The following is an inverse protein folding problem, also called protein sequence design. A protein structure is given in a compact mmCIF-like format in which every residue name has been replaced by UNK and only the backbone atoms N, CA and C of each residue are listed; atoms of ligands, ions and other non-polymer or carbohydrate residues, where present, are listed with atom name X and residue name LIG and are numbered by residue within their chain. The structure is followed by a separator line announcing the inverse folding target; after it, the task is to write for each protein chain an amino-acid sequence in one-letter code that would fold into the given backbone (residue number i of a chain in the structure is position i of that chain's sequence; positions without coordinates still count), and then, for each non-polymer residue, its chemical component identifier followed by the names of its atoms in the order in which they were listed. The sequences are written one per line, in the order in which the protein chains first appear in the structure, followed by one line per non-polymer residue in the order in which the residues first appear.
data_IF_283765034893
#
_entry.id   IF_283765034893
#
_cell.length_a   1.000
_cell.length_b   1.000
_cell.length_c   1.000
_cell.angle_alpha   90.00
_cell.angle_beta   90.00
_cell.angle_gamma   90.00
#
_symmetry.space_group_name_H-M   'P 1'
#
loop_
_entity.id
_entity.type
_entity.pdbx_description
1 polymer ?
#
# COMPACT_ATOMS: atom_id res chain seq x y z
N UNK A 1 26.19 -3.91 -1.05
CA UNK A 1 27.78 -4.56 -0.67
C UNK A 1 28.60 -4.72 -1.76
N UNK A 2 29.51 -4.38 -1.63
CA UNK A 2 31.18 -4.71 -2.84
C UNK A 2 30.60 -5.60 -3.01
N UNK A 3 30.50 -6.60 -2.93
CA UNK A 3 30.49 -8.15 -3.67
C UNK A 3 29.06 -8.63 -4.11
N UNK A 4 28.30 -7.76 -3.05
CA UNK A 4 26.62 -8.56 -3.21
C UNK A 4 26.15 -7.06 -3.48
N UNK A 5 24.98 -7.59 -3.98
CA UNK A 5 24.00 -6.46 -4.34
C UNK A 5 22.65 -6.56 -3.25
N UNK A 6 21.99 -5.83 -2.73
CA UNK A 6 21.35 -5.91 -2.21
C UNK A 6 19.96 -6.92 -2.11
N UNK A 7 19.99 -7.74 -1.03
CA UNK A 7 19.13 -8.92 -1.68
C UNK A 7 17.99 -8.79 -1.94
N UNK A 8 17.24 -9.47 -2.87
CA UNK A 8 15.63 -9.82 -3.35
C UNK A 8 14.85 -10.61 -2.57
N UNK A 9 14.15 -10.15 -2.15
CA UNK A 9 12.65 -10.92 -1.32
C UNK A 9 11.40 -10.26 -1.87
N UNK A 10 10.69 -11.32 -2.16
CA UNK A 10 8.96 -11.35 -2.67
C UNK A 10 8.45 -12.27 -1.49
N UNK A 11 7.28 -11.98 -1.44
CA UNK A 11 5.99 -13.29 -0.55
C UNK A 11 4.99 -13.04 -1.17
N UNK A 12 4.24 -14.39 -2.08
CA UNK A 12 3.11 -13.91 -2.52
C UNK A 12 2.48 -15.81 -2.06
N UNK A 13 1.15 -15.04 -1.89
CA UNK A 13 -0.19 -16.12 -1.66
C UNK A 13 -1.32 -16.26 -1.80
N UNK A 14 -2.60 -16.92 -2.18
CA UNK A 14 -4.10 -16.75 -1.97
C UNK A 14 -4.77 -17.11 -0.78
N UNK A 15 -5.28 -16.30 -0.60
CA UNK A 15 -6.56 -16.29 0.88
C UNK A 15 -7.46 -16.07 0.52
N UNK A 16 -8.59 -17.15 0.36
CA UNK A 16 -10.22 -16.67 0.19
C UNK A 16 -10.24 -15.97 -1.18
N UNK A 17 -9.64 -16.81 -2.25
CA UNK A 17 -9.66 -16.01 -3.54
C UNK A 17 -9.01 -14.46 -3.80
N UNK A 18 -8.54 -13.83 -2.65
CA UNK A 18 -7.41 -12.94 -2.77
C UNK A 18 -6.01 -12.88 -2.44
N UNK A 19 -5.60 -12.00 -3.69
CA UNK A 19 -4.16 -11.85 -3.68
C UNK A 19 -3.85 -10.84 -1.91
N UNK A 20 -2.51 -11.97 -1.71
CA UNK A 20 -1.96 -11.72 -0.37
C UNK A 20 -0.22 -11.60 -0.50
N UNK A 21 0.33 -10.51 -0.69
CA UNK A 21 1.80 -10.17 -1.27
C UNK A 21 2.40 -9.14 -0.51
N UNK A 22 3.91 -9.18 -0.92
CA UNK A 22 5.04 -8.47 -0.64
C UNK A 22 5.12 -7.02 -2.01
N UNK A 23 4.67 -6.15 -1.38
CA UNK A 23 4.64 -5.03 -2.14
C UNK A 23 5.51 -3.72 -2.08
N UNK A 24 6.65 -3.25 -2.55
CA UNK A 24 7.28 -2.04 -2.48
C UNK A 24 8.61 -2.66 -1.04
N UNK A 25 9.16 -3.45 -1.72
CA UNK A 25 10.61 -3.63 -1.02
C UNK A 25 11.84 -3.40 -0.68
N UNK A 26 12.19 -2.80 0.43
CA UNK A 26 12.47 -1.45 0.56
C UNK A 26 13.80 -1.68 1.60
N UNK A 27 14.59 -2.90 0.57
CA UNK A 27 16.55 -3.25 1.61
C UNK A 27 16.92 -1.79 2.09
N UNK A 28 17.23 -2.33 3.39
CA UNK A 28 17.74 -0.60 3.48
C UNK A 28 17.50 0.49 3.74
N UNK A 29 15.76 0.30 3.95
CA UNK A 29 14.88 1.46 4.03
C UNK A 29 14.23 1.84 5.41
N UNK A 30 13.86 2.84 4.89
CA UNK A 30 12.68 3.53 6.19
C UNK A 30 11.40 3.22 5.66
N UNK A 31 10.91 3.26 7.06
CA UNK A 31 9.44 3.48 7.00
C UNK A 31 9.11 5.13 7.10
N UNK A 32 8.27 5.92 6.65
CA UNK A 32 8.13 7.35 6.23
C UNK A 32 6.50 7.60 6.00
N UNK A 33 6.05 9.30 6.88
CA UNK A 33 4.99 9.10 6.46
C UNK A 33 4.64 9.47 5.21
N UNK A 34 3.12 9.17 4.90
CA UNK A 34 2.61 9.22 2.86
C UNK A 34 1.42 10.07 2.97
N UNK A 35 0.85 10.45 4.28
CA UNK A 35 -0.62 10.94 3.90
C UNK A 35 -0.79 12.10 3.75
N UNK A 36 -1.95 12.98 2.83
CA UNK A 36 -1.51 14.04 1.94
C UNK A 36 -2.73 14.69 2.27
N UNK A 37 -4.07 14.03 2.92
CA UNK A 37 -5.46 14.99 3.76
C UNK A 37 -4.99 15.10 5.03
N UNK A 38 -5.80 15.97 5.45
CA UNK A 38 -6.07 16.42 6.88
C UNK A 38 -6.90 14.72 7.97
N UNK A 39 -6.65 14.50 8.93
CA UNK A 39 -6.57 13.61 9.69
C UNK A 39 -6.77 11.89 8.87
N UNK A 40 -5.80 11.94 8.19
CA UNK A 40 -5.39 10.61 7.78
C UNK A 40 -3.76 10.52 7.94
N UNK A 41 -3.67 9.16 7.88
CA UNK A 41 -2.55 8.59 8.70
C UNK A 41 -2.40 7.59 7.47
N UNK A 42 -0.78 7.73 7.02
CA UNK A 42 -0.41 6.39 5.89
C UNK A 42 0.79 6.43 6.11
N UNK A 43 1.34 5.50 5.77
CA UNK A 43 2.75 4.97 6.04
C UNK A 43 3.17 4.12 4.31
N UNK A 44 4.66 4.74 3.80
CA UNK A 44 5.24 3.85 3.20
C UNK A 44 6.63 3.73 3.35
N UNK A 45 7.26 2.49 2.22
CA UNK A 45 8.68 2.56 1.97
C UNK A 45 9.83 3.03 1.52
N UNK A 46 10.83 3.51 1.57
CA UNK A 46 11.83 4.02 1.19
C UNK A 46 13.00 3.82 1.40
N UNK A 47 13.79 3.50 0.26
CA UNK A 47 15.09 2.88 0.30
C UNK A 47 16.05 4.14 -0.03
N UNK A 48 16.95 4.89 0.67
CA UNK A 48 18.05 5.46 0.22
C UNK A 48 18.99 4.58 -1.24
N UNK A 49 19.71 5.83 -1.65
CA UNK A 49 20.30 5.11 -3.11
C UNK A 49 21.39 3.86 -2.28
N UNK A 50 22.02 4.29 -1.40
CA UNK A 50 22.93 3.46 -0.65
C UNK A 50 22.34 2.15 -0.05
N UNK A 51 21.15 1.96 -0.08
CA UNK A 51 20.46 0.98 0.62
C UNK A 51 21.09 0.25 2.14
N UNK A 52 22.31 1.39 2.39
CA UNK A 52 23.23 0.67 3.37
C UNK A 52 22.29 1.09 4.97
N UNK A 53 21.04 1.11 5.33
CA UNK A 53 21.06 1.19 6.42
C UNK A 53 20.43 -0.06 7.41
N UNK A 54 20.63 -0.31 8.89
CA UNK A 54 20.43 -1.49 9.68
C UNK A 54 18.46 -1.80 9.34
N UNK A 55 17.79 -1.18 8.40
CA UNK A 55 16.71 -1.56 8.58
C UNK A 55 15.84 -1.97 7.43
N UNK A 56 14.73 -2.39 6.55
CA UNK A 56 14.75 -3.06 5.86
C UNK A 56 12.97 -3.38 6.35
N UNK A 57 12.15 -3.17 5.06
CA UNK A 57 10.83 -2.98 5.27
C UNK A 57 9.80 -3.60 3.70
N UNK A 58 8.38 -3.61 3.74
CA UNK A 58 7.79 -4.17 2.28
C UNK A 58 6.37 -3.75 2.67
N UNK A 59 5.64 -3.20 2.13
CA UNK A 59 4.26 -3.06 1.73
C UNK A 59 3.77 -4.66 2.07
N UNK A 60 3.26 -4.76 2.77
CA UNK A 60 1.91 -5.92 3.21
C UNK A 60 0.56 -5.96 2.68
N UNK A 61 0.30 -6.49 1.39
CA UNK A 61 -0.97 -5.72 1.14
C UNK A 61 -1.59 -6.78 0.49
N UNK A 62 -3.43 -6.88 0.68
CA UNK A 62 -4.45 -8.03 0.53
C UNK A 62 -4.82 -7.61 -0.76
N UNK A 63 -5.25 -8.04 -2.05
CA UNK A 63 -5.92 -7.54 -3.09
C UNK A 63 -7.27 -7.49 -2.63
N UNK A 64 -8.30 -6.14 -2.66
CA UNK A 64 -9.33 -5.62 -2.47
C UNK A 64 -10.29 -5.32 -3.55
N UNK A 65 -11.59 -5.64 -3.65
CA UNK A 65 -12.74 -5.66 -4.79
C UNK A 65 -13.58 -4.82 -3.94
N UNK A 66 -14.78 -4.40 -5.18
CA UNK A 66 -15.51 -3.44 -4.22
C UNK A 66 -16.62 -4.39 -4.04
N UNK A 67 -16.42 -4.95 -3.74
CA UNK A 67 -17.58 -6.34 -3.25
C UNK A 67 -17.36 -6.57 -1.56
N UNK A 68 -15.90 -6.65 -1.40
CA UNK A 68 -15.40 -6.58 -0.46
C UNK A 68 -15.55 -5.59 0.95
N UNK A 69 -15.85 -4.71 0.11
CA UNK A 69 -16.14 -2.59 0.79
C UNK A 69 -17.58 -2.19 0.81
N UNK A 70 -18.23 -2.30 0.22
CA UNK A 70 -19.33 -2.24 -0.31
C UNK A 70 -20.58 -2.67 1.15
N UNK A 71 -21.50 -2.07 1.24
CA UNK A 71 -22.26 -2.72 2.22
C UNK A 71 -23.82 -2.83 1.51
N UNK A 72 -24.04 -2.58 0.35
CA UNK A 72 -25.44 -2.01 -0.47
C UNK A 72 -24.88 -2.44 -1.85
N UNK A 73 -26.00 -2.40 -2.50
CA UNK A 73 -25.79 -2.39 -3.94
C UNK A 73 -25.88 -1.59 -5.25
N UNK A 74 -26.30 -0.35 -3.81
CA UNK A 74 -26.11 1.49 -4.18
C UNK A 74 -24.76 1.94 -3.87
N UNK A 75 -24.24 1.48 -2.95
CA UNK A 75 -22.72 1.69 -3.37
C UNK A 75 -21.83 1.02 -4.25
N UNK A 76 -22.14 -0.05 -4.44
CA UNK A 76 -21.23 -0.39 -5.87
C UNK A 76 -21.84 0.43 -6.75
N UNK A 77 -22.82 0.93 -7.45
CA UNK A 77 -22.62 2.01 -8.38
C UNK A 77 -21.91 3.14 -7.96
N UNK A 78 -21.58 3.17 -6.92
CA UNK A 78 -20.71 5.09 -6.95
C UNK A 78 -19.34 4.22 -7.41
N UNK A 79 -18.91 5.10 -8.32
CA UNK A 79 -17.57 5.07 -9.25
C UNK A 79 -16.60 5.76 -7.92
N UNK A 80 -16.87 6.37 -7.07
CA UNK A 80 -15.70 6.64 -5.79
C UNK A 80 -15.69 5.39 -4.96
N UNK A 81 -16.32 5.02 -4.37
CA UNK A 81 -16.71 3.94 -3.38
C UNK A 81 -15.12 3.33 -2.49
N UNK A 82 -14.81 2.99 -3.89
CA UNK A 82 -12.85 2.41 -3.55
C UNK A 82 -11.95 3.79 -2.73
N UNK A 83 -12.51 4.82 -3.07
CA UNK A 83 -11.67 6.13 -3.09
C UNK A 83 -12.37 6.41 -1.26
N UNK A 84 -13.63 5.98 -0.82
CA UNK A 84 -14.15 6.62 0.21
C UNK A 84 -13.93 5.48 1.19
N UNK A 85 -13.80 3.99 0.61
CA UNK A 85 -13.11 3.23 1.50
C UNK A 85 -11.53 3.29 1.73
N UNK A 86 -10.71 3.76 1.21
CA UNK A 86 -9.02 4.22 1.34
C UNK A 86 -9.13 5.29 2.46
N UNK A 87 -10.10 6.33 2.14
CA UNK A 87 -9.98 7.67 3.46
C UNK A 87 -10.63 6.88 4.58
N UNK A 88 -11.54 6.40 4.52
CA UNK A 88 -11.79 5.63 5.89
C UNK A 88 -11.50 5.13 6.84
N UNK A 89 -10.56 4.32 5.95
CA UNK A 89 -9.32 3.57 6.70
C UNK A 89 -8.37 4.18 7.19
N UNK A 90 -7.87 5.09 6.10
CA UNK A 90 -6.72 6.13 6.75
C UNK A 90 -7.35 6.95 7.56
N UNK A 91 -8.32 7.70 7.68
CA UNK A 91 -9.00 8.16 8.87
C UNK A 91 -9.37 7.36 10.49
N UNK A 92 -9.24 6.13 10.26
CA UNK A 92 -9.80 5.37 11.30
C UNK A 92 -8.13 4.97 11.58
N UNK A 93 -6.89 5.07 10.69
CA UNK A 93 -5.86 4.49 11.35
C UNK A 93 -5.13 5.70 12.35
N UNK A 94 -5.50 7.31 11.57
CA UNK A 94 -4.92 8.35 12.49
C UNK A 94 -5.97 8.32 14.19
N UNK A 95 -7.23 7.71 14.37
CA UNK A 95 -8.09 7.82 15.46
C UNK A 95 -7.24 6.98 16.01
N UNK A 96 -6.62 5.53 15.46
CA UNK A 96 -6.34 4.55 16.40
C UNK A 96 -4.57 5.46 16.97
N UNK A 97 -3.56 6.27 16.05
CA UNK A 97 -2.99 6.84 16.26
C UNK A 97 -3.13 8.29 17.34
N UNK A 98 -3.96 8.30 18.15
CA UNK A 98 -4.09 9.26 18.97
C UNK A 98 -4.17 10.59 18.35
N UNK A 99 -4.88 10.81 17.11
CA UNK A 99 -5.02 12.26 16.40
C UNK A 99 -3.87 12.52 16.03
N UNK A 100 -2.63 11.74 16.03
CA UNK A 100 -1.04 12.24 15.67
C UNK A 100 -0.63 11.42 14.03
N UNK A 101 0.30 11.64 14.25
CA UNK A 101 1.50 10.94 13.06
C UNK A 101 2.05 10.15 13.75
N UNK A 102 1.85 9.92 14.85
CA UNK A 102 2.35 8.58 15.39
C UNK A 102 1.78 6.98 14.98
N UNK A 103 2.62 6.19 14.70
CA UNK A 103 1.62 5.04 13.30
C UNK A 103 1.58 3.88 14.47
N UNK A 104 0.13 3.48 14.14
CA UNK A 104 -0.29 2.53 15.11
C UNK A 104 0.56 0.86 14.64
N UNK A 105 0.88 0.17 15.92
CA UNK A 105 1.83 -0.71 15.29
C UNK A 105 1.43 -2.19 16.32
N UNK A 106 1.79 -3.29 15.62
CA UNK A 106 1.59 -3.98 16.35
C UNK A 106 2.51 -5.52 16.19
N UNK A 107 3.66 -6.25 17.10
CA UNK A 107 4.74 -7.39 16.46
C UNK A 107 4.19 -8.44 15.64
N UNK A 108 4.21 -8.76 14.59
CA UNK A 108 3.81 -9.40 13.33
C UNK A 108 3.44 -11.35 14.57
N UNK A 109 3.99 -11.78 15.09
CA UNK A 109 3.67 -13.07 15.68
C UNK A 109 2.58 -12.93 16.52
N UNK A 110 2.45 -11.55 17.48
CA UNK A 110 1.26 -10.90 18.15
C UNK A 110 0.06 -11.42 17.12
N UNK A 111 0.29 -10.28 15.98
CA UNK A 111 -0.89 -9.64 14.94
C UNK A 111 -1.34 -11.04 14.66
N UNK A 112 -0.68 -12.00 14.05
CA UNK A 112 -0.95 -13.45 13.78
C UNK A 112 -2.07 -14.14 14.59
N UNK A 113 -1.07 -13.96 16.14
CA UNK A 113 -2.42 -14.78 17.18
C UNK A 113 -3.27 -14.19 17.97
N UNK A 114 -3.47 -13.10 17.49
CA UNK A 114 -4.84 -12.40 18.50
C UNK A 114 -4.65 -11.80 19.33
N UNK A 115 -3.52 -11.11 19.50
CA UNK A 115 -2.38 -10.92 21.04
C UNK A 115 -2.15 -9.38 20.88
N UNK A 116 -2.33 -8.98 21.85
CA UNK A 116 -1.99 -7.58 22.10
C UNK A 116 -0.10 -7.70 22.27
N UNK A 117 0.62 -6.53 21.66
CA UNK A 117 1.52 -6.37 21.69
C UNK A 117 1.92 -4.99 23.05
N UNK A 118 2.04 -5.39 23.87
CA UNK A 118 3.05 -4.64 25.08
C UNK A 118 4.02 -3.31 24.99
N UNK A 119 4.97 -4.06 24.11
CA UNK A 119 6.23 -3.53 23.40
C UNK A 119 6.52 -3.52 22.23
N UNK A 120 6.99 -2.47 21.26
CA UNK A 120 7.38 -2.45 19.95
C UNK A 120 9.14 -2.82 19.86
N UNK A 121 9.46 -3.37 19.08
CA UNK A 121 11.03 -3.16 18.75
C UNK A 121 11.13 -2.26 18.08
N UNK A 122 12.78 -1.34 18.26
CA UNK A 122 12.88 0.05 17.56
C UNK A 122 12.72 -0.13 16.23
N UNK A 123 12.37 0.95 15.82
CA UNK A 123 11.74 1.16 14.06
C UNK A 123 12.65 2.53 13.38
N UNK A 124 12.21 2.37 12.27
CA UNK A 124 12.79 3.55 11.54
C UNK A 124 11.92 4.88 11.41
N UNK A 125 10.52 4.54 11.67
CA UNK A 125 9.52 5.54 11.57
C UNK A 125 9.74 6.72 12.58
N UNK A 126 9.88 7.75 11.74
CA UNK A 126 10.92 8.52 12.56
C UNK A 126 9.20 9.60 13.50
N UNK A 127 8.54 9.70 13.21
CA UNK A 127 7.53 9.95 14.31
C UNK A 127 7.06 9.39 15.77
N UNK A 128 7.52 7.61 15.70
CA UNK A 128 7.35 7.19 16.63
C UNK A 128 5.92 5.96 16.05
N UNK A 129 6.20 4.86 17.19
CA UNK A 129 4.79 3.53 17.07
C UNK A 129 4.11 4.49 18.54
N UNK A 130 2.97 3.36 17.95
CA UNK A 130 2.07 3.36 19.17
C UNK A 130 1.54 1.69 19.15
N UNK A 131 1.18 1.37 20.82
CA UNK A 131 0.95 -0.25 20.38
C UNK A 131 -0.07 -0.37 20.09
N UNK A 132 -0.83 -0.88 19.07
CA UNK A 132 -2.27 -0.71 18.87
C UNK A 132 -2.65 -2.17 18.24
N UNK A 133 -3.78 -2.92 18.35
CA UNK A 133 -3.95 -4.12 17.94
C UNK A 133 -4.68 -4.35 16.87
N UNK A 134 -3.86 -3.95 15.57
CA UNK A 134 -4.26 -4.22 14.40
C UNK A 134 -5.61 -5.02 13.83
N UNK A 135 -5.16 -6.58 14.64
CA UNK A 135 -6.29 -7.47 13.99
C UNK A 135 -7.44 -7.23 14.42
N UNK A 136 -7.68 -6.20 15.23
CA UNK A 136 -9.35 -5.81 16.13
C UNK A 136 -9.61 -4.38 15.29
N UNK A 137 -9.27 -3.86 14.85
CA UNK A 137 -9.81 -2.31 14.23
C UNK A 137 -9.05 -2.38 12.56
N UNK A 138 -8.57 -3.48 12.29
CA UNK A 138 -8.08 -3.03 10.66
C UNK A 138 -9.46 -3.82 10.28
N UNK A 139 -10.55 -3.42 9.08
CA UNK A 139 -11.25 -4.36 8.31
C UNK A 139 -11.31 -5.65 8.04
N UNK A 140 -11.93 -6.68 9.09
CA UNK A 140 -11.81 -7.91 9.05
C UNK A 140 -11.23 -8.76 8.11
N UNK A 141 -11.42 -8.16 6.44
CA UNK A 141 -11.47 -9.41 5.65
C UNK A 141 -10.22 -9.27 5.79
N UNK A 142 -9.18 -7.84 5.61
CA UNK A 142 -8.13 -7.54 5.35
C UNK A 142 -6.79 -7.90 6.53
N UNK A 143 -7.27 -8.29 7.95
CA UNK A 143 -6.56 -8.61 9.07
C UNK A 143 -6.25 -10.11 8.92
N UNK A 144 -7.30 -10.82 8.47
CA UNK A 144 -7.86 -12.18 8.93
C UNK A 144 -6.83 -12.72 7.13
N UNK A 145 -7.28 -12.13 5.90
CA UNK A 145 -5.72 -12.79 5.04
C UNK A 145 -4.98 -12.60 5.45
N UNK A 146 -4.37 -11.30 5.78
CA UNK A 146 -2.69 -11.13 6.28
C UNK A 146 -2.18 -12.02 7.01
N UNK A 147 -3.15 -12.70 8.03
CA UNK A 147 -2.52 -13.46 9.16
C UNK A 147 -2.60 -14.66 8.48
N UNK A 148 -3.68 -15.38 7.48
CA UNK A 148 -3.19 -16.51 6.86
C UNK A 148 -1.96 -16.33 5.92
N UNK A 149 -1.87 -15.35 5.41
CA UNK A 149 -0.62 -15.30 4.19
C UNK A 149 0.49 -15.37 5.29
N UNK A 150 0.51 -14.52 6.21
CA UNK A 150 2.00 -14.82 7.25
C UNK A 150 2.01 -16.22 7.59
N UNK A 151 0.99 -16.84 8.04
CA UNK A 151 1.08 -18.52 8.53
C UNK A 151 1.77 -19.39 7.07
N UNK A 152 0.93 -19.26 5.75
CA UNK A 152 1.76 -18.87 4.55
C UNK A 152 3.25 -19.24 4.17
N UNK A 153 3.74 -17.74 4.55
CA UNK A 153 5.23 -17.43 4.28
C UNK A 153 5.81 -17.67 5.24
N UNK A 154 5.51 -18.10 6.64
CA UNK A 154 6.38 -18.72 7.79
C UNK A 154 6.34 -19.97 7.82
N UNK A 155 5.29 -21.08 6.91
CA UNK A 155 5.95 -22.53 6.54
C UNK A 155 6.82 -22.47 5.52
N UNK A 156 6.84 -21.37 4.03
CA UNK A 156 7.91 -21.11 3.19
C UNK A 156 9.25 -20.61 3.39
N UNK A 157 9.29 -19.74 4.57
CA UNK A 157 10.78 -19.37 5.12
C UNK A 157 10.75 -19.62 6.31
N UNK A 158 11.13 -19.60 6.87
CA UNK A 158 12.06 -20.52 8.43
C UNK A 158 12.33 -19.25 8.75
N UNK A 159 11.46 -18.61 9.73
CA UNK A 159 11.92 -17.45 10.82
C UNK A 159 11.11 -16.22 10.29
N UNK A 160 10.16 -16.54 9.52
CA UNK A 160 9.28 -15.08 9.05
C UNK A 160 8.51 -14.54 10.10
N UNK A 161 7.68 -15.59 10.69
CA UNK A 161 6.91 -15.37 11.84
C UNK A 161 8.06 -15.14 12.98
N UNK A 162 8.08 -13.67 13.49
CA UNK A 162 8.74 -13.42 14.61
C UNK A 162 8.40 -12.15 15.12
N UNK A 163 8.50 -11.91 16.30
CA UNK A 163 8.06 -10.88 17.28
C UNK A 163 8.94 -9.90 16.91
N UNK A 164 10.25 -9.52 16.41
CA UNK A 164 10.91 -8.97 16.03
C UNK A 164 10.65 -8.33 15.03
N UNK A 165 10.06 -8.78 13.72
CA UNK A 165 9.13 -7.65 13.09
C UNK A 165 8.03 -6.83 13.53
N UNK A 166 7.79 -6.06 13.23
CA UNK A 166 6.85 -4.94 13.35
C UNK A 166 5.95 -4.47 12.47
N UNK A 167 4.66 -4.85 12.57
CA UNK A 167 3.99 -4.58 11.28
C UNK A 167 3.14 -2.91 11.48
N UNK A 168 3.41 -1.81 11.10
CA UNK A 168 2.70 -0.34 10.97
C UNK A 168 1.95 -0.22 10.10
N UNK A 169 1.05 0.21 10.56
CA UNK A 169 -0.37 0.65 9.93
C UNK A 169 -0.07 2.06 9.63
N UNK A 170 -0.87 2.27 8.37
CA UNK A 170 -0.89 1.70 7.61
C UNK A 170 -0.73 2.11 5.58
N UNK A 171 -0.21 0.89 5.25
CA UNK A 171 -0.10 1.17 3.72
C UNK A 171 -1.17 1.25 2.97
N UNK A 172 -1.89 1.92 2.16
CA UNK A 172 -3.12 2.05 1.32
C UNK A 172 -2.97 2.52 0.09
N UNK A 173 -1.86 2.85 -0.31
CA UNK A 173 -1.81 3.55 -1.80
C UNK A 173 -1.02 2.66 -2.68
N UNK A 174 -1.15 1.67 -2.35
CA UNK A 174 -0.52 0.47 -3.84
C UNK A 174 -0.79 0.65 -4.95
N UNK A 175 -2.48 0.81 -4.82
CA UNK A 175 -2.57 1.51 -6.58
C UNK A 175 -3.67 2.30 -5.97
N UNK A 176 -3.97 3.09 -7.26
CA UNK A 176 -5.56 4.13 -7.09
C UNK A 176 -6.84 3.41 -7.15
N UNK A 177 -7.63 3.72 -6.15
CA UNK A 177 -9.09 3.05 -6.11
C UNK A 177 -9.69 3.43 -7.21
N UNK A 178 -9.72 4.84 -7.65
CA UNK A 178 -10.13 5.04 -8.99
C UNK A 178 -9.21 5.21 -10.27
N UNK A 179 -10.24 5.05 -11.88
CA UNK A 179 -9.81 5.14 -12.85
C UNK A 179 -10.11 6.43 -13.72
N UNK A 180 -9.71 7.71 -14.17
CA UNK A 180 -10.06 8.66 -14.60
C UNK A 180 -9.81 7.71 -16.60
N UNK A 181 -11.05 8.06 -16.79
CA UNK A 181 -11.16 7.31 -18.19
C UNK A 181 -10.76 8.27 -19.51
N UNK A 182 -9.75 7.62 -20.05
CA UNK A 182 -9.24 7.90 -21.40
C UNK A 182 -9.56 6.95 -22.76
N UNK A 183 -9.49 7.68 -23.95
CA UNK A 183 -9.73 6.77 -24.87
C UNK A 183 -8.14 5.87 -24.72
N UNK A 184 -8.50 4.46 -25.56
CA UNK A 184 -7.09 3.87 -25.65
C UNK A 184 -6.28 4.03 -26.96
N UNK A 185 -6.61 4.58 -27.76
CA UNK A 185 -5.68 4.88 -28.57
C UNK A 185 -5.04 6.46 -28.84
N UNK A 186 -5.80 7.70 -28.40
CA UNK A 186 -5.06 8.95 -28.19
C UNK A 186 -4.66 8.82 -26.58
N UNK A 187 -5.49 8.32 -25.90
CA UNK A 187 -5.05 8.54 -24.33
C UNK A 187 -4.94 9.54 -24.01
N UNK A 188 -6.16 10.61 -24.65
CA UNK A 188 -6.47 11.71 -24.22
C UNK A 188 -8.03 11.19 -23.44
N UNK A 189 -8.77 12.11 -22.18
CA UNK A 189 -9.67 12.20 -21.71
C UNK A 189 -10.71 11.97 -22.73
N UNK A 190 -12.10 10.95 -22.29
CA UNK A 190 -13.41 10.67 -23.26
C UNK A 190 -13.65 12.28 -23.82
N UNK A 191 -14.05 13.23 -22.57
CA UNK A 191 -14.60 14.24 -22.93
C UNK A 191 -13.90 15.98 -22.59
N UNK A 192 -12.45 15.86 -22.04
CA UNK A 192 -12.07 17.14 -22.10
C UNK A 192 -10.63 16.58 -23.12
N UNK A 193 -10.79 17.85 -23.53
CA UNK A 193 -9.84 17.92 -24.92
C UNK A 193 -8.27 18.52 -23.83
N UNK A 194 -7.33 17.89 -24.44
CA UNK A 194 -5.51 18.41 -23.87
C UNK A 194 -5.98 17.36 -22.53
N UNK A 195 -6.31 16.70 -21.79
CA UNK A 195 -6.16 16.60 -20.83
C UNK A 195 -5.54 14.82 -20.84
N UNK A 196 -4.67 14.25 -20.50
CA UNK A 196 -3.95 13.04 -20.52
C UNK A 196 -3.66 12.36 -19.39
N UNK A 197 -5.09 11.48 -19.20
CA UNK A 197 -4.74 10.96 -17.13
C UNK A 197 -3.83 9.80 -17.40
N UNK A 198 -2.69 9.86 -16.71
CA UNK A 198 -1.75 8.83 -17.03
C UNK A 198 -1.09 8.52 -15.35
N UNK A 199 -0.55 7.04 -15.54
CA UNK A 199 0.14 6.89 -14.57
C UNK A 199 -0.63 6.46 -13.37
N UNK A 200 0.28 5.66 -12.13
CA UNK A 200 -0.37 5.24 -10.98
C UNK A 200 -2.00 6.10 -10.66
N UNK A 201 -2.13 7.61 -10.39
CA UNK A 201 -2.96 8.42 -9.76
C UNK A 201 -3.90 8.36 -10.39
N UNK A 202 -3.76 8.11 -11.82
CA UNK A 202 -5.29 8.11 -12.92
C UNK A 202 -5.39 6.33 -12.99
N UNK A 203 -5.09 5.79 -12.38
CA UNK A 203 -5.16 4.15 -12.48
C UNK A 203 -4.67 3.25 -13.75
N UNK A 204 -3.51 3.78 -14.12
CA UNK A 204 -3.29 3.11 -15.09
C UNK A 204 -1.69 2.49 -15.29
N UNK A 205 -1.71 2.47 -14.07
CA UNK A 205 0.04 1.95 -13.84
C UNK A 205 -0.17 1.31 -11.75
N UNK A 206 0.37 0.42 -11.37
CA UNK A 206 0.72 0.09 -10.20
C UNK A 206 2.50 0.37 -9.65
N UNK A 207 3.21 0.67 -10.77
CA UNK A 207 4.79 0.77 -10.42
C UNK A 207 5.24 1.65 -10.72
N UNK A 208 6.69 2.10 -10.09
CA UNK A 208 7.55 3.26 -10.62
C UNK A 208 7.77 2.80 -12.24
N UNK A 209 8.17 2.21 -13.14
CA UNK A 209 8.63 1.54 -14.36
C UNK A 209 7.15 1.97 -15.15
N UNK A 210 6.11 1.08 -14.54
CA UNK A 210 4.87 0.84 -15.68
C UNK A 210 4.42 2.04 -15.71
N UNK A 211 4.07 2.94 -14.23
CA UNK A 211 4.02 4.61 -14.76
C UNK A 211 4.89 5.99 -14.93
N UNK A 212 6.23 5.48 -15.44
CA UNK A 212 7.38 5.41 -16.16
C UNK A 212 6.40 5.43 -17.38
N UNK A 213 6.36 4.53 -18.12
CA UNK A 213 6.30 3.90 -19.03
C UNK A 213 5.34 4.57 -19.88
N UNK A 214 4.21 4.15 -19.19
CA UNK A 214 2.62 4.87 -19.14
C UNK A 214 2.84 6.58 -19.33
N UNK A 215 3.39 7.31 -18.71
CA UNK A 215 3.89 8.59 -18.72
C UNK A 215 4.34 9.05 -20.06
N UNK A 216 5.10 8.52 -20.45
CA UNK A 216 5.95 8.40 -21.74
C UNK A 216 5.08 8.22 -23.18
N UNK A 217 4.44 7.41 -22.77
CA UNK A 217 3.10 7.12 -24.27
C UNK A 217 2.09 8.65 -23.96
N UNK A 218 1.63 8.94 -23.00
CA UNK A 218 1.14 9.85 -23.00
C UNK A 218 1.65 11.55 -23.53
N UNK A 219 3.08 11.78 -22.53
CA UNK A 219 3.56 12.47 -23.81
C UNK A 219 3.30 12.68 -25.51
N UNK A 220 3.98 11.96 -25.98
CA UNK A 220 3.98 11.25 -27.11
C UNK A 220 2.63 11.63 -27.98
N UNK A 221 1.68 10.79 -27.09
CA UNK A 221 0.24 11.43 -27.93
C UNK A 221 -0.28 12.47 -27.60
N UNK A 222 0.34 13.31 -26.40
CA UNK A 222 0.44 15.02 -26.20
C UNK A 222 0.62 15.47 -27.22
N UNK A 223 2.07 15.71 -27.91
CA UNK A 223 2.68 16.11 -28.27
C UNK A 223 2.03 15.88 -29.91
N UNK A 224 1.62 14.58 -30.67
CA UNK A 224 0.73 14.44 -31.86
C UNK A 224 -0.52 15.11 -31.65
N UNK A 225 -1.30 15.76 -30.29
CA UNK A 225 -2.19 15.95 -30.30
C UNK A 225 -1.92 17.34 -30.59
N UNK A 226 -0.80 18.10 -30.56
CA UNK A 226 -0.25 19.48 -30.41
C UNK A 226 0.26 20.21 -31.87
N UNK A 227 0.51 18.93 -32.48
CA UNK A 227 0.71 19.45 -33.86
C UNK A 227 -0.43 19.40 -35.20
N UNK A 228 -1.26 18.99 -34.16
CA UNK A 228 -3.26 18.96 -35.22
C UNK A 228 -3.49 20.49 -34.71
N UNK A 229 -3.15 21.50 -34.16
CA UNK A 229 -3.71 22.51 -33.64
C UNK A 229 -3.24 23.61 -34.48
#
# INVERSE_FOLDING_TARGET
GKYLPAAEYSFVTQVDGRGVYSFCMCPGGFVIPAATGPEQLVVNGMSPSNRGTAWSNSGMVVETHPEDVVQSEEELKDPLAMMHFQERVEKQCWQQANMKQTAPAQRMADFVNNRLSYDLPKSSYAPGLISSPLHFWMPSFVSKRLQEGFKTFGKNAHGFLTNEATLIAMETRTSSPVRIVRDRETLMHVRIQGLFPCGEGAGYAGGIVSAGVDGERCAEMCAEYLKQQ
#
